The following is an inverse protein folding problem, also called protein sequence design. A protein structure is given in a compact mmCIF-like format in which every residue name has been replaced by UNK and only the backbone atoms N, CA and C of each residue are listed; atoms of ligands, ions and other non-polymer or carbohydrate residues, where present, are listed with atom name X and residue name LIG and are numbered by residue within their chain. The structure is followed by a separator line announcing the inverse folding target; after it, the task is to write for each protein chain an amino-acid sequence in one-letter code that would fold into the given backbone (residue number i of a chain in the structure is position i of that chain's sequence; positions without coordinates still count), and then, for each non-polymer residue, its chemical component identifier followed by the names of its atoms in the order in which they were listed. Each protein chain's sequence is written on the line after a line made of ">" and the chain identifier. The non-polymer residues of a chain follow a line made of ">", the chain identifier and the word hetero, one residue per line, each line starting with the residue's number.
data_IF_321684281039
#
_entry.id   IF_321684281039
#
_cell.length_a   1.000
_cell.length_b   1.000
_cell.length_c   1.000
_cell.angle_alpha   90.00
_cell.angle_beta   90.00
_cell.angle_gamma   90.00
#
_symmetry.space_group_name_H-M   'P 1'
#
loop_
_entity.id
_entity.type
_entity.pdbx_description
1 polymer ?
#
# COMPACT_ATOMS: atom_id res chain seq x y z
N UNK A 1 -3.99 -9.85 13.04
CA UNK A 1 -4.50 -9.13 12.44
C UNK A 1 -4.55 -9.05 10.47
N UNK A 2 -5.74 -8.76 10.20
CA UNK A 2 -6.49 -9.36 8.99
C UNK A 2 -7.18 -7.93 8.20
N UNK A 3 -6.29 -7.36 7.40
CA UNK A 3 -6.25 -6.26 6.64
C UNK A 3 -7.69 -6.23 5.48
N UNK A 4 -8.65 -5.03 5.65
CA UNK A 4 -9.79 -5.03 4.80
C UNK A 4 -9.68 -3.72 4.31
N UNK A 5 -10.69 -3.15 3.22
CA UNK A 5 -10.47 -2.01 2.86
C UNK A 5 -10.51 -0.90 3.78
N UNK A 6 -11.21 -0.99 5.13
CA UNK A 6 -11.27 0.12 5.78
C UNK A 6 -10.57 -0.13 6.65
N UNK A 7 -9.73 -0.36 6.38
CA UNK A 7 -8.07 -0.53 7.58
C UNK A 7 -7.10 0.79 6.95
N UNK A 8 -7.30 1.20 5.85
CA UNK A 8 -6.31 1.58 5.33
C UNK A 8 -7.04 3.30 5.69
N UNK A 9 -5.89 4.45 5.92
CA UNK A 9 -5.58 5.60 6.10
C UNK A 9 -4.89 6.40 5.45
N UNK A 10 -5.81 7.17 4.98
CA UNK A 10 -5.21 7.80 3.69
C UNK A 10 -3.96 9.09 4.49
N UNK A 11 -4.12 9.38 5.68
CA UNK A 11 -3.28 10.39 6.50
C UNK A 11 -2.04 9.71 6.65
N UNK A 12 -1.70 7.81 6.94
CA UNK A 12 -0.55 7.47 6.87
C UNK A 12 0.01 6.53 5.95
N UNK A 13 1.04 6.44 5.99
CA UNK A 13 1.78 5.18 4.96
C UNK A 13 1.52 4.06 5.50
N UNK A 14 1.54 3.46 6.67
CA UNK A 14 1.60 2.28 7.53
C UNK A 14 0.14 1.91 7.90
N UNK A 15 -0.56 1.19 7.78
CA UNK A 15 -1.58 0.54 8.36
C UNK A 15 -0.76 -0.50 9.59
N UNK A 16 -0.98 0.21 11.15
CA UNK A 16 -0.99 0.01 12.25
C UNK A 16 -1.77 -1.07 12.68
N UNK A 17 -2.91 -0.83 12.51
CA UNK A 17 -3.85 -1.28 13.45
C UNK A 17 -5.54 -1.69 12.22
N UNK A 18 -5.80 -3.28 12.41
CA UNK A 18 -6.72 -3.73 12.02
C UNK A 18 -8.20 -3.77 12.63
N UNK A 19 -9.76 -3.77 12.26
CA UNK A 19 -10.89 -3.85 13.17
C UNK A 19 -10.71 -5.36 13.38
N UNK A 20 -10.32 -6.20 12.56
CA UNK A 20 -10.64 -7.98 12.37
C UNK A 20 -8.95 -8.36 12.71
N UNK A 21 -8.92 -9.64 12.84
CA UNK A 21 -8.02 -10.71 13.07
C UNK A 21 -7.88 -11.90 12.79
N UNK A 22 -7.20 -12.93 12.39
CA UNK A 22 -7.68 -13.82 12.16
C UNK A 22 -6.67 -14.92 12.77
N UNK A 23 -7.19 -15.94 13.50
CA UNK A 23 -6.65 -17.04 13.87
C UNK A 23 -5.40 -18.03 13.35
N UNK A 24 -4.64 -18.33 14.00
CA UNK A 24 -3.31 -19.25 13.38
C UNK A 24 -4.29 -20.25 12.63
N UNK A 25 -5.23 -20.78 12.97
CA UNK A 25 -5.86 -22.52 12.43
C UNK A 25 -6.78 -21.11 10.93
N UNK A 26 -7.45 -20.28 11.25
CA UNK A 26 -8.03 -19.69 10.19
C UNK A 26 -7.14 -19.49 9.07
N UNK A 27 -5.82 -18.97 9.67
CA UNK A 27 -5.16 -18.68 8.52
C UNK A 27 -4.26 -20.01 7.51
N UNK A 28 -3.72 -21.25 8.49
CA UNK A 28 -3.71 -22.30 7.83
C UNK A 28 -4.77 -23.12 6.91
N UNK A 29 -5.96 -22.82 7.14
CA UNK A 29 -7.69 -23.50 6.65
C UNK A 29 -7.98 -22.91 5.73
N UNK A 30 -7.45 -21.23 5.29
CA UNK A 30 -7.92 -20.37 4.15
C UNK A 30 -7.12 -19.99 3.01
N UNK A 31 -7.06 -19.83 2.28
CA UNK A 31 -6.23 -19.07 1.01
C UNK A 31 -5.79 -17.68 0.98
N UNK A 32 -6.17 -17.18 1.87
CA UNK A 32 -5.58 -15.50 2.70
C UNK A 32 -4.01 -15.91 2.75
N UNK A 33 -3.40 -15.20 2.36
CA UNK A 33 -2.10 -15.05 2.08
C UNK A 33 -1.47 -13.99 3.45
N UNK A 34 -0.11 -14.46 4.04
CA UNK A 34 0.49 -13.51 4.94
C UNK A 34 1.67 -12.26 4.06
N UNK A 35 1.31 -11.18 4.37
CA UNK A 35 2.10 -10.05 3.91
C UNK A 35 3.08 -9.84 4.52
N UNK A 36 4.06 -9.44 4.55
CA UNK A 36 5.37 -9.76 5.55
C UNK A 36 5.92 -7.92 5.68
N UNK A 37 6.76 -7.26 6.33
CA UNK A 37 7.11 -6.38 6.84
C UNK A 37 7.98 -5.66 5.43
N UNK A 38 7.24 -4.50 5.25
CA UNK A 38 7.95 -3.72 3.65
C UNK A 38 7.22 -3.90 2.56
N UNK A 39 6.03 -5.09 2.51
CA UNK A 39 5.34 -5.41 1.37
C UNK A 39 4.51 -4.18 1.15
N UNK A 40 4.06 -4.21 -0.21
CA UNK A 40 2.75 -2.99 -0.36
C UNK A 40 1.30 -3.49 -0.45
N UNK A 41 0.42 -3.09 0.10
CA UNK A 41 -0.88 -3.61 -0.11
C UNK A 41 -1.95 -2.75 -1.28
N UNK A 42 -2.32 -2.87 -1.57
CA UNK A 42 -3.46 -2.11 -2.90
C UNK A 42 -5.08 -2.67 -2.82
N UNK A 43 -5.97 -1.56 -2.22
CA UNK A 43 -7.57 -1.96 -2.16
C UNK A 43 -7.73 -2.08 -3.66
N UNK A 44 -8.37 -2.83 -4.25
CA UNK A 44 -8.65 -3.60 -5.25
C UNK A 44 -10.28 -3.49 -5.97
N UNK A 45 -11.21 -3.31 -4.59
CA UNK A 45 -12.68 -3.22 -4.44
C UNK A 45 -13.23 -2.24 -3.60
N UNK A 46 -14.68 -1.81 -3.48
CA UNK A 46 -14.99 -0.76 -2.74
C UNK A 46 -14.00 0.64 -2.71
N UNK A 47 -13.23 1.03 -1.80
CA UNK A 47 -12.54 2.63 -2.14
C UNK A 47 -11.09 2.05 -2.78
N UNK A 48 -10.96 2.23 -4.42
CA UNK A 48 -9.96 1.21 -5.20
C UNK A 48 -9.25 1.77 -4.99
N UNK A 49 -7.93 1.69 -5.21
CA UNK A 49 -6.75 2.52 -5.21
C UNK A 49 -5.88 3.25 -3.72
N UNK A 50 -6.40 3.17 -2.78
CA UNK A 50 -5.98 2.83 -1.50
C UNK A 50 -4.73 2.15 -1.40
N UNK A 51 -3.62 2.39 -0.54
CA UNK A 51 -2.45 2.11 -0.83
C UNK A 51 -1.52 2.11 0.66
N UNK A 52 -0.92 1.15 1.09
CA UNK A 52 -0.44 1.11 2.68
C UNK A 52 0.86 0.52 2.71
N UNK A 53 1.88 0.18 3.32
CA UNK A 53 2.95 -0.63 3.40
C UNK A 53 2.74 -0.99 4.65
N UNK A 54 2.80 -2.56 4.73
CA UNK A 54 3.15 -3.14 5.75
C UNK A 54 4.32 -3.33 6.75
N UNK A 55 3.74 -3.12 8.04
CA UNK A 55 4.71 -2.78 8.96
C UNK A 55 5.39 -3.99 9.60
N UNK A 56 4.43 -4.53 9.95
CA UNK A 56 5.01 -6.62 10.28
C UNK A 56 4.06 -7.25 9.60
N UNK A 57 3.83 -8.62 9.57
CA UNK A 57 2.89 -9.59 9.30
C UNK A 57 1.88 -9.17 9.49
N UNK A 58 0.90 -9.53 8.37
CA UNK A 58 -0.43 -9.18 8.55
C UNK A 58 -1.16 -10.07 7.43
N UNK A 59 -2.50 -10.58 7.84
CA UNK A 59 -3.29 -11.27 6.65
C UNK A 59 -4.10 -10.04 5.83
N UNK A 60 -4.99 -10.55 4.87
CA UNK A 60 -5.58 -9.60 4.32
C UNK A 60 -6.93 -10.26 3.29
N UNK A 61 -8.02 -9.54 3.17
CA UNK A 61 -8.84 -10.07 2.35
C UNK A 61 -9.04 -9.80 0.42
N UNK A 62 -9.31 -10.80 0.56
CA UNK A 62 -9.45 -10.74 -1.26
C UNK A 62 -10.03 -9.55 -1.75
N UNK A 63 -10.36 -8.47 -1.34
CA UNK A 63 -10.73 -7.13 -2.14
C UNK A 63 -9.14 -6.42 -2.08
N UNK A 64 -8.03 -6.36 -1.51
CA UNK A 64 -6.76 -6.08 -2.21
C UNK A 64 -5.46 -7.42 -2.91
N UNK A 65 -4.36 -6.52 -3.13
CA UNK A 65 -3.59 -7.25 -3.60
C UNK A 65 -2.68 -6.80 -2.67
N UNK A 66 -1.33 -7.55 -2.86
CA UNK A 66 -0.19 -7.70 -1.80
C UNK A 66 0.42 -7.58 -2.95
N UNK A 67 1.82 -6.42 -2.88
CA UNK A 67 2.63 -6.52 -3.77
C UNK A 67 3.99 -6.57 -2.81
N UNK A 68 4.94 -7.34 -3.34
CA UNK A 68 6.26 -7.71 -2.73
C UNK A 68 7.25 -6.92 -3.93
N UNK A 69 8.46 -6.63 -3.18
CA UNK A 69 9.28 -5.72 -3.94
C UNK A 69 10.38 -6.99 -4.53
N UNK A 70 10.99 -7.01 -5.82
CA UNK A 70 11.63 -8.13 -6.09
C UNK A 70 13.25 -7.72 -5.91
N UNK A 71 13.80 -8.45 -5.15
CA UNK A 71 15.19 -8.30 -4.50
C UNK A 71 16.00 -7.97 -5.80
N UNK A 72 16.63 -6.85 -5.40
CA UNK A 72 17.93 -6.52 -6.53
C UNK A 72 17.03 -5.99 -7.44
N UNK A 73 15.78 -5.54 -7.62
CA UNK A 73 15.51 -5.25 -8.87
C UNK A 73 14.96 -3.72 -8.06
N UNK A 74 13.94 -3.64 -6.74
CA UNK A 74 12.90 -2.89 -6.81
C UNK A 74 13.22 -2.62 -5.49
N UNK A 75 13.23 -1.76 -4.57
CA UNK A 75 13.40 -1.76 -2.68
C UNK A 75 11.90 -1.35 -2.40
N UNK A 76 11.76 -1.73 -1.14
CA UNK A 76 10.06 -1.52 -0.71
C UNK A 76 9.48 -0.22 -0.64
N UNK A 77 10.61 0.73 0.11
CA UNK A 77 10.20 1.95 -0.33
C UNK A 77 9.91 2.64 -1.32
N UNK A 78 10.78 2.11 -2.47
CA UNK A 78 11.07 2.90 -3.56
C UNK A 78 9.39 2.43 -4.57
N UNK A 79 9.19 0.83 -4.54
CA UNK A 79 7.35 -0.04 -4.71
C UNK A 79 6.43 0.94 -4.37
N UNK A 80 6.58 0.89 -2.91
CA UNK A 80 5.34 1.65 -2.68
C UNK A 80 5.33 3.23 -3.03
N UNK A 81 5.94 4.05 -3.77
CA UNK A 81 5.61 5.29 -4.11
C UNK A 81 5.78 5.00 -5.91
N UNK A 82 6.04 4.07 -6.40
CA UNK A 82 6.25 3.70 -7.84
C UNK A 82 4.34 3.36 -7.74
N UNK A 83 3.98 2.68 -7.13
CA UNK A 83 2.56 2.31 -6.83
C UNK A 83 1.61 3.52 -6.73
N UNK A 84 1.75 3.80 -6.03
CA UNK A 84 0.87 5.54 -5.86
C UNK A 84 1.23 6.38 -7.05
N UNK A 85 2.10 6.33 -7.49
CA UNK A 85 2.07 7.27 -8.31
C UNK A 85 1.15 6.79 -9.98
N UNK A 86 1.81 5.06 -9.84
CA UNK A 86 0.98 5.01 -11.24
C UNK A 86 -0.45 4.73 -11.31
N UNK A 87 -1.21 4.39 -10.09
CA UNK A 87 -2.43 4.31 -9.37
C UNK A 87 -2.97 5.99 -9.48
N UNK A 88 -2.03 7.30 -9.30
CA UNK A 88 -3.12 8.34 -9.70
C UNK A 88 -2.89 8.71 -10.87
N UNK A 89 -2.39 8.23 -11.70
CA UNK A 89 -1.85 8.61 -13.03
C UNK A 89 -3.30 7.68 -13.51
N UNK A 90 -3.13 6.66 -13.78
CA UNK A 90 -4.51 5.85 -14.05
C UNK A 90 -6.26 6.26 -13.86
N UNK A 91 -6.12 7.02 -11.89
CA UNK A 91 -7.40 7.67 -11.79
C UNK A 91 -7.52 8.54 -12.17
N UNK A 92 -6.67 9.46 -13.06
CA UNK A 92 -6.80 11.02 -13.68
C UNK A 92 -6.99 10.02 -15.14
N UNK A 93 -6.30 9.26 -15.48
CA UNK A 93 -6.60 9.22 -17.22
C UNK A 93 -8.03 8.39 -17.78
N UNK A 94 -8.91 7.90 -16.64
CA UNK A 94 -10.28 7.38 -16.42
C UNK A 94 -11.59 8.80 -17.03
N UNK A 95 -11.20 9.58 -17.41
CA UNK A 95 -12.40 10.15 -18.19
C UNK A 95 -13.74 9.80 -17.95
N UNK A 96 -14.32 9.77 -17.33
CA UNK A 96 -16.18 9.78 -17.29
C UNK A 96 -16.32 7.81 -17.20
N UNK A 97 -15.40 7.15 -17.29
CA UNK A 97 -15.68 5.34 -16.40
C UNK A 97 -14.66 5.83 -15.27
N UNK A 98 -16.24 4.72 -14.22
CA UNK A 98 -15.64 4.76 -12.91
C UNK A 98 -14.94 3.80 -12.85
N UNK A 99 -13.28 3.87 -11.98
CA UNK A 99 -12.46 3.00 -12.11
C UNK A 99 -12.96 2.09 -10.57
N UNK A 100 -13.66 1.36 -10.75
CA UNK A 100 -14.34 0.29 -10.16
C UNK A 100 -13.82 -0.61 -9.68
N UNK A 101 -12.20 -1.10 -10.18
CA UNK A 101 -11.45 -2.02 -9.93
C UNK A 101 -10.33 -2.33 -10.12
N UNK A 102 -9.53 -3.13 -9.58
CA UNK A 102 -8.27 -2.95 -10.11
C UNK A 102 -8.07 -4.86 -10.14
N UNK A 103 -7.65 -5.28 -11.30
CA UNK A 103 -7.53 -6.32 -11.65
C UNK A 103 -6.02 -6.66 -11.85
N UNK A 104 -5.45 -8.22 -11.75
CA UNK A 104 -4.16 -8.02 -12.30
C UNK A 104 -3.33 -7.56 -13.53
N UNK A 105 -4.59 -7.54 -14.61
CA UNK A 105 -4.17 -6.72 -16.50
C UNK A 105 -4.09 -5.54 -16.01
N UNK A 106 -4.57 -4.98 -15.20
CA UNK A 106 -4.33 -3.43 -14.85
C UNK A 106 -2.87 -3.45 -14.23
N UNK A 107 -1.84 -4.11 -13.98
CA UNK A 107 -0.89 -4.20 -13.50
C UNK A 107 0.16 -4.39 -14.63
N UNK A 108 -0.45 -5.27 -15.08
CA UNK A 108 0.42 -6.14 -16.62
C UNK A 108 0.30 -5.09 -17.63
N UNK A 109 -0.80 -3.80 -17.74
CA UNK A 109 -0.55 -2.92 -18.45
C UNK A 109 0.07 -1.39 -18.12
N UNK A 110 0.84 -1.63 -16.80
CA UNK A 110 1.57 -0.25 -16.26
C UNK A 110 3.18 -0.73 -16.82
N UNK A 111 3.43 0.00 -17.44
CA UNK A 111 5.02 0.03 -17.94
C UNK A 111 5.62 1.07 -17.34
N UNK A 112 6.95 1.00 -16.57
CA UNK A 112 7.59 1.68 -15.30
C UNK A 112 8.84 1.49 -15.82
N UNK A 113 9.75 2.60 -16.00
CA UNK A 113 11.37 2.89 -15.73
C UNK A 113 11.66 2.41 -14.28
N UNK A 114 12.80 1.65 -14.30
CA UNK A 114 13.00 1.66 -12.75
C UNK A 114 14.51 1.52 -13.12
N UNK A 115 15.12 2.65 -12.33
CA UNK A 115 16.08 3.55 -12.03
C UNK A 115 17.35 2.56 -10.75
N UNK A 116 18.72 2.84 -11.11
CA UNK A 116 19.04 1.77 -10.17
C UNK A 116 19.00 1.79 -8.93
N UNK A 117 19.06 1.29 -8.47
CA UNK A 117 18.88 0.96 -6.87
C UNK A 117 19.23 2.19 -5.64
N UNK A 118 20.54 2.90 -6.04
CA UNK A 118 21.09 3.70 -5.37
C UNK A 118 20.12 5.10 -5.80
N UNK A 119 19.25 5.23 -7.27
CA UNK A 119 18.43 6.27 -7.20
C UNK A 119 16.97 5.83 -6.23
N UNK A 120 16.57 4.93 -6.40
CA UNK A 120 15.77 4.20 -5.90
C UNK A 120 15.75 4.71 -4.11
N UNK A 121 16.80 4.41 -3.49
CA UNK A 121 17.17 5.24 -2.33
C UNK A 121 17.35 6.22 -2.24
N UNK A 122 18.04 7.33 -2.89
CA UNK A 122 17.69 8.51 -2.74
C UNK A 122 16.33 9.13 -2.62
N UNK A 123 15.20 8.26 -4.13
CA UNK A 123 14.21 9.12 -3.71
C UNK A 123 12.73 8.50 -2.67
N UNK A 124 13.24 7.25 -2.18
CA UNK A 124 12.29 6.82 -1.04
C UNK A 124 12.79 7.69 0.05
N UNK A 125 14.01 8.12 0.13
CA UNK A 125 14.86 8.66 1.49
C UNK A 125 13.65 9.91 1.66
N UNK A 126 13.93 10.96 0.54
CA UNK A 126 13.16 12.49 0.19
C UNK A 126 11.70 11.96 0.61
N UNK A 127 11.27 11.13 -0.17
CA UNK A 127 9.73 11.15 -0.36
C UNK A 127 9.01 10.45 1.45
N UNK A 128 10.13 9.55 1.75
CA UNK A 128 10.34 9.12 3.63
C UNK A 128 9.95 10.39 4.55
N UNK A 129 11.12 11.13 4.10
CA UNK A 129 11.25 12.51 5.11
C UNK A 129 9.73 13.31 5.14
N UNK A 130 8.95 13.55 3.87
CA UNK A 130 7.49 13.96 4.01
C UNK A 130 6.66 12.94 4.51
N UNK A 131 6.87 12.05 4.40
CA UNK A 131 5.67 11.09 4.83
C UNK A 131 5.89 10.97 6.60
N UNK A 132 6.90 10.66 6.62
CA UNK A 132 6.74 11.28 8.61
C UNK A 132 6.90 12.60 8.79
N UNK A 133 6.94 13.53 7.99
CA UNK A 133 6.39 15.31 8.68
C UNK A 133 5.10 15.17 8.84
N UNK A 134 4.57 14.65 7.66
CA UNK A 134 2.85 14.42 7.73
C UNK A 134 2.51 13.39 8.97
N UNK A 135 2.84 12.40 9.01
CA UNK A 135 2.60 11.94 9.97
C UNK A 135 2.74 12.64 11.88
N UNK A 136 4.15 13.19 11.74
CA UNK A 136 4.14 14.15 12.89
C UNK A 136 3.16 15.28 13.03
N UNK A 137 2.86 15.83 12.10
CA UNK A 137 2.11 16.55 11.71
C UNK A 137 0.27 16.54 12.30
N UNK A 138 0.11 15.26 11.63
CA UNK A 138 -1.08 14.95 12.12
C UNK A 138 -1.12 14.17 13.72
N UNK A 139 -0.11 13.50 14.39
CA UNK A 139 -0.56 13.37 15.74
C UNK A 139 0.11 14.40 16.81
N UNK A 140 0.61 15.82 16.35
CA UNK A 140 0.49 16.82 16.81
C UNK A 140 -0.63 17.23 17.30
N UNK A 141 -1.40 17.31 15.77
CA UNK A 141 -3.20 18.45 15.74
C UNK A 141 -4.19 17.53 16.69
N UNK A 142 -3.56 16.05 16.48
CA UNK A 142 -4.98 15.32 16.74
C UNK A 142 -4.51 15.60 18.81
N UNK A 143 -3.22 15.68 19.22
CA UNK A 143 -3.12 15.75 20.68
C UNK A 143 -3.31 17.14 20.96
N UNK A 144 -3.89 18.31 20.02
CA UNK A 144 -4.35 19.53 20.23
C UNK A 144 -5.96 19.42 20.47
N UNK A 145 -6.49 18.78 19.38
CA UNK A 145 -7.99 18.66 20.03
C UNK A 145 -8.52 17.92 21.24
N UNK A 146 -7.66 16.99 22.02
CA UNK A 146 -8.07 16.45 23.05
C UNK A 146 -7.48 17.02 24.28
#
# INVERSE_FOLDING_TARGET
>A
PWISVKDFNNDFRYVYKTEKSITQLGLQKSSTKLLQRGDVIISARGTVGEIATIPFAMAFNQSCYGLRAKKGMVTSDYLYYLIKHNVSVLKKNTHGSVFDTITRNTFDNIEVEIPSIKIQQKISSILNDYDKKIELNNAINNNLLN
#
